data_IF_507439769644
#
_entry.id   IF_507439769644
#
_cell.length_a   1.000
_cell.length_b   1.000
_cell.length_c   1.000
_cell.angle_alpha   90.00
_cell.angle_beta   90.00
_cell.angle_gamma   90.00
#
_symmetry.space_group_name_H-M   'P 1'
#
loop_
_entity.id
_entity.type
_entity.pdbx_description
1 polymer ?
#
# COMPACT_ATOMS: atom_id res chain seq x y z
N UNK A 1 -1.73 -0.81 -6.43
CA UNK A 1 -1.69 -2.02 -6.91
C UNK A 1 -2.05 -3.06 -5.73
N UNK A 2 -1.26 -3.13 -4.92
CA UNK A 2 -1.97 -3.91 -3.54
C UNK A 2 -3.31 -3.72 -3.29
N UNK A 3 -3.84 -2.54 -2.89
CA UNK A 3 -4.97 -2.07 -2.42
C UNK A 3 -6.06 -2.48 -3.97
N UNK A 4 -5.85 -2.30 -4.88
CA UNK A 4 -6.46 -3.22 -6.25
C UNK A 4 -7.03 -4.51 -6.21
N UNK A 5 -5.72 -5.33 -6.07
CA UNK A 5 -6.24 -6.75 -5.71
C UNK A 5 -7.04 -7.17 -5.13
N UNK A 6 -6.64 -6.34 -3.25
CA UNK A 6 -7.80 -6.36 -2.59
C UNK A 6 -9.09 -6.06 -2.81
N UNK A 7 -9.43 -5.15 -3.34
CA UNK A 7 -10.90 -4.65 -3.12
C UNK A 7 -11.19 -5.21 -4.93
N UNK A 8 -10.84 -5.37 -5.88
CA UNK A 8 -10.99 -5.84 -7.53
C UNK A 8 -10.87 -7.71 -7.06
N UNK A 9 -10.58 -8.56 -6.76
CA UNK A 9 -10.19 -9.78 -6.65
C UNK A 9 -10.50 -10.37 -5.46
N UNK A 10 -10.81 -9.65 -4.60
CA UNK A 10 -11.49 -10.09 -2.81
C UNK A 10 -10.58 -11.09 -2.19
N UNK A 11 -9.07 -10.96 -2.67
CA UNK A 11 -7.74 -11.60 -1.89
C UNK A 11 -7.83 -10.89 -0.76
N UNK A 12 -6.89 -11.65 0.62
CA UNK A 12 -6.76 -11.38 1.83
C UNK A 12 -5.60 -9.86 1.13
N UNK A 13 -5.39 -8.84 2.33
CA UNK A 13 -4.15 -8.17 2.05
C UNK A 13 -3.16 -8.54 2.26
N UNK A 14 -2.85 -9.93 3.22
CA UNK A 14 -1.32 -10.83 3.49
C UNK A 14 -1.34 -11.40 1.81
N UNK A 15 -2.25 -11.78 1.34
CA UNK A 15 -2.17 -13.10 -0.05
C UNK A 15 -1.82 -11.82 -1.14
N UNK A 16 -2.24 -10.50 -1.24
CA UNK A 16 -2.17 -9.08 -2.15
C UNK A 16 -0.51 -8.71 -2.02
N UNK A 17 -0.50 -9.14 -0.47
CA UNK A 17 1.63 -8.26 -0.15
C UNK A 17 2.09 -9.28 -0.90
N UNK A 18 1.89 -10.37 -0.30
CA UNK A 18 2.98 -11.60 -0.44
C UNK A 18 3.14 -11.87 -2.41
N UNK A 19 2.11 -10.93 -2.79
CA UNK A 19 1.86 -11.33 -4.85
C UNK A 19 2.81 -10.45 -5.27
N UNK A 20 2.83 -8.72 -4.53
CA UNK A 20 3.43 -7.74 -4.75
C UNK A 20 5.14 -7.54 -3.83
N UNK A 21 5.10 -8.79 -3.28
CA UNK A 21 6.66 -8.55 -2.29
C UNK A 21 6.49 -7.29 -1.60
N UNK A 22 5.06 -6.98 -1.13
CA UNK A 22 5.24 -5.46 -0.06
C UNK A 22 5.43 -5.66 1.39
N UNK A 23 5.35 -5.13 2.41
CA UNK A 23 4.86 -4.74 3.72
C UNK A 23 3.85 -4.98 3.59
N UNK A 24 3.14 -5.96 4.96
CA UNK A 24 1.84 -5.50 5.56
C UNK A 24 1.83 -3.99 5.95
N UNK A 25 3.12 -3.47 6.30
CA UNK A 25 3.08 -1.96 6.70
C UNK A 25 3.17 -0.99 6.13
N UNK A 26 3.99 -1.12 4.37
CA UNK A 26 3.69 -0.12 3.35
C UNK A 26 2.29 -0.39 2.65
N UNK A 27 1.29 -1.62 2.94
CA UNK A 27 0.09 -1.79 2.51
C UNK A 27 -0.89 -0.46 3.22
N UNK A 28 -0.56 -0.76 4.75
CA UNK A 28 -1.12 0.26 5.59
C UNK A 28 -0.55 2.02 5.70
N UNK A 29 0.59 2.01 4.99
CA UNK A 29 1.11 3.43 4.88
C UNK A 29 -0.16 4.15 3.83
N UNK A 30 -0.41 4.66 4.83
CA UNK A 30 -1.15 6.14 3.95
C UNK A 30 -0.26 7.43 3.80
N UNK A 31 0.08 7.68 2.61
CA UNK A 31 0.74 8.91 2.04
C UNK A 31 -0.15 9.74 3.15
N UNK A 32 0.16 10.17 4.72
CA UNK A 32 0.59 11.95 4.61
C UNK A 32 1.15 12.44 3.87
N UNK A 33 -0.10 13.01 3.16
CA UNK A 33 0.20 14.49 2.74
C UNK A 33 0.71 15.31 3.90
N UNK A 34 1.65 15.09 4.62
CA UNK A 34 2.23 16.06 5.30
C UNK A 34 3.28 17.38 4.54
N UNK A 35 3.38 18.28 4.73
CA UNK A 35 3.87 19.54 4.32
C UNK A 35 5.38 19.30 4.23
N UNK A 36 5.71 18.18 4.95
CA UNK A 36 7.79 17.87 4.96
C UNK A 36 7.62 17.04 3.88
N UNK A 37 6.81 16.46 2.96
CA UNK A 37 6.86 15.46 2.22
C UNK A 37 7.42 16.19 0.57
N UNK A 38 6.85 17.17 0.75
CA UNK A 38 6.94 18.19 -0.59
C UNK A 38 8.00 19.31 -0.44
N UNK A 39 9.45 19.29 0.53
CA UNK A 39 10.52 20.15 0.44
C UNK A 39 11.49 19.28 0.02
N UNK A 40 11.48 18.33 0.39
CA UNK A 40 12.52 17.26 -0.02
C UNK A 40 12.31 16.61 -1.62
N UNK A 41 11.35 17.09 -2.18
CA UNK A 41 11.36 16.80 -3.35
C UNK A 41 12.19 17.72 -5.06
#
# INVERSE_FOLDING_TARGET
MAHWAVETKAVSIRAACASFAISTTCYRYICKLDAENAQIA
#
